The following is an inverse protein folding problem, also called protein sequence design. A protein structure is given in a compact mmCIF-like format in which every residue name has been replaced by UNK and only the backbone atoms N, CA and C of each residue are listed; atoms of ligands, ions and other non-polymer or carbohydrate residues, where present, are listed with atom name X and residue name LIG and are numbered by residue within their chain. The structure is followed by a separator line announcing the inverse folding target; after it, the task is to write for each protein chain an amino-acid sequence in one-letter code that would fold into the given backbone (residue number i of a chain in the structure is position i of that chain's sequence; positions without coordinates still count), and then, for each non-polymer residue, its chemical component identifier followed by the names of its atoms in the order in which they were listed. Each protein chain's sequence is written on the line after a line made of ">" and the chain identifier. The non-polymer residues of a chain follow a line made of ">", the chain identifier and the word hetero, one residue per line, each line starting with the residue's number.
data_IF_653779803651
#
_entry.id   IF_653779803651
#
_cell.length_a   1.000
_cell.length_b   1.000
_cell.length_c   1.000
_cell.angle_alpha   90.00
_cell.angle_beta   90.00
_cell.angle_gamma   90.00
#
_symmetry.space_group_name_H-M   'P 1'
#
loop_
_entity.id
_entity.type
_entity.pdbx_description
1 polymer ?
#
# COMPACT_ATOMS: atom_id res chain seq x y z
N UNK A 1 7.53 7.18 0.74
CA UNK A 1 7.57 7.72 2.25
C UNK A 1 8.14 8.78 2.39
N UNK A 2 8.23 9.30 3.64
CA UNK A 2 9.06 10.78 3.74
C UNK A 2 10.50 10.29 4.18
N UNK A 3 10.86 9.26 4.70
CA UNK A 3 11.81 9.09 4.80
C UNK A 3 13.05 8.66 3.83
N UNK A 4 12.61 8.51 2.95
CA UNK A 4 13.02 8.14 1.29
C UNK A 4 13.89 9.72 0.83
N UNK A 5 15.18 9.39 0.72
CA UNK A 5 15.78 10.48 -0.40
C UNK A 5 15.32 10.78 -1.76
N UNK A 6 14.40 9.30 -2.30
CA UNK A 6 14.20 10.02 -3.18
C UNK A 6 12.30 10.77 -3.47
N UNK A 7 11.72 10.80 -1.76
CA UNK A 7 10.64 11.63 -1.46
C UNK A 7 11.32 12.83 -1.83
N UNK A 8 10.02 13.83 -2.52
CA UNK A 8 9.67 15.19 -2.51
C UNK A 8 9.39 15.98 -1.03
N UNK A 9 9.63 15.26 0.41
CA UNK A 9 9.40 15.38 1.47
C UNK A 9 10.67 15.16 2.17
N UNK A 10 11.58 14.80 1.82
CA UNK A 10 12.91 14.15 2.49
C UNK A 10 13.06 14.86 3.30
N UNK A 11 13.98 16.45 3.20
CA UNK A 11 14.43 17.28 3.83
C UNK A 11 13.55 17.89 4.92
N UNK A 12 12.41 18.24 4.31
CA UNK A 12 11.21 18.34 5.36
C UNK A 12 11.23 17.84 6.55
N UNK A 13 10.66 15.92 6.19
CA UNK A 13 11.27 15.26 6.81
C UNK A 13 12.38 15.45 7.76
N UNK A 14 13.56 15.22 7.07
CA UNK A 14 14.71 15.74 8.35
C UNK A 14 14.79 16.66 9.43
N UNK A 15 13.96 17.82 8.62
CA UNK A 15 13.90 18.91 9.70
C UNK A 15 12.74 18.80 11.12
N UNK A 16 11.48 18.32 10.47
CA UNK A 16 10.24 18.14 11.44
C UNK A 16 10.25 17.05 12.14
N UNK A 17 11.14 15.98 11.82
CA UNK A 17 10.50 14.43 12.10
C UNK A 17 11.96 13.78 12.59
N UNK A 18 12.86 14.57 13.37
CA UNK A 18 14.35 14.25 13.95
C UNK A 18 14.44 12.74 14.62
N UNK A 19 13.50 12.11 14.87
CA UNK A 19 13.10 10.79 15.65
C UNK A 19 12.63 9.32 14.53
N UNK A 20 12.60 10.17 13.19
CA UNK A 20 12.02 9.28 12.08
C UNK A 20 10.67 9.70 11.47
N UNK A 21 10.20 9.43 9.89
CA UNK A 21 9.37 9.56 9.12
C UNK A 21 7.66 8.98 9.77
N UNK A 22 7.51 8.20 10.97
CA UNK A 22 6.52 7.52 10.98
C UNK A 22 6.87 5.96 10.35
N UNK A 23 5.58 5.22 10.54
CA UNK A 23 5.50 3.98 10.40
C UNK A 23 4.71 3.89 9.27
N UNK A 24 4.22 4.62 8.20
CA UNK A 24 3.46 4.82 6.87
C UNK A 24 4.03 4.93 5.94
N UNK A 25 3.31 3.97 5.12
CA UNK A 25 4.27 3.73 3.98
C UNK A 25 3.08 3.15 3.45
N UNK A 26 2.79 4.15 1.38
CA UNK A 26 2.27 4.45 0.70
C UNK A 26 2.92 4.15 -0.57
N UNK A 27 2.46 2.74 -1.37
CA UNK A 27 3.58 2.61 -2.63
C UNK A 27 2.39 2.08 -3.85
N UNK A 28 2.50 2.03 -5.14
CA UNK A 28 1.45 1.61 -6.06
C UNK A 28 1.73 0.49 -6.81
N UNK A 29 1.44 -0.59 -6.78
CA UNK A 29 1.58 -1.75 -7.60
C UNK A 29 1.33 -1.55 -8.91
N UNK A 30 2.09 -2.14 -9.96
CA UNK A 30 1.44 -2.28 -11.15
C UNK A 30 0.48 -3.15 -11.49
N UNK A 31 -0.37 -2.91 -12.77
CA UNK A 31 -1.41 -3.68 -12.71
C UNK A 31 -3.05 -3.25 -12.29
N UNK A 32 -2.90 -2.31 -11.40
CA UNK A 32 -3.91 -1.04 -11.00
C UNK A 32 -4.92 -1.93 -9.88
N UNK A 33 -6.08 -1.96 -10.47
CA UNK A 33 -6.96 -2.39 -9.30
C UNK A 33 -7.22 -3.74 -9.01
N UNK A 34 -7.07 -4.48 -9.29
CA UNK A 34 -7.32 -5.82 -9.29
C UNK A 34 -5.64 -6.76 -8.90
N UNK A 35 -4.54 -5.95 -9.45
CA UNK A 35 -3.09 -6.25 -8.70
C UNK A 35 -3.37 -5.75 -6.87
N UNK A 36 -4.20 -4.60 -7.23
CA UNK A 36 -3.85 -4.11 -5.15
C UNK A 36 -4.52 -4.43 -4.70
N UNK A 37 -5.76 -4.96 -5.22
CA UNK A 37 -6.73 -5.45 -4.26
C UNK A 37 -6.41 -6.98 -4.20
N UNK A 38 -5.46 -7.87 -4.98
CA UNK A 38 -4.99 -9.24 -4.91
C UNK A 38 -3.81 -9.02 -3.86
N UNK A 39 -3.05 -8.25 -3.98
CA UNK A 39 -1.87 -7.92 -2.52
C UNK A 39 -2.50 -8.01 -1.71
N UNK A 40 -3.66 -7.12 -1.74
CA UNK A 40 -4.59 -7.04 -0.06
C UNK A 40 -4.93 -8.40 0.95
N UNK A 41 -5.53 -9.19 -0.23
CA UNK A 41 -5.88 -10.22 0.23
C UNK A 41 -4.93 -11.67 0.20
N UNK A 42 -4.26 -11.26 -0.12
CA UNK A 42 -2.67 -12.14 0.04
C UNK A 42 -1.90 -12.06 1.15
N UNK A 43 -2.07 -11.12 2.18
CA UNK A 43 -1.66 -11.00 2.55
C UNK A 43 -2.61 -11.78 4.17
N UNK A 44 -1.75 -12.54 5.54
CA UNK A 44 -2.36 -13.06 6.45
C UNK A 44 -1.93 -12.20 7.91
N UNK A 45 -0.89 -10.98 7.51
CA UNK A 45 -0.42 -10.73 9.03
C UNK A 45 -1.05 -9.23 8.79
N UNK A 46 -0.59 -8.54 7.43
CA UNK A 46 -1.75 -7.21 7.89
C UNK A 46 -3.11 -7.32 8.10
N UNK A 47 -3.79 -6.59 8.59
CA UNK A 47 -5.10 -6.07 9.08
C UNK A 47 -5.86 -5.43 7.80
N UNK A 48 -6.73 -5.84 6.63
CA UNK A 48 -7.31 -5.21 5.97
C UNK A 48 -8.80 -3.99 6.77
N UNK A 49 -8.07 -2.76 7.35
CA UNK A 49 -9.13 -1.79 8.03
C UNK A 49 -8.22 -0.32 7.77
N UNK A 50 -9.26 0.29 7.69
CA UNK A 50 -9.21 2.46 7.30
C UNK A 50 -8.68 2.61 8.74
N UNK A 51 -8.24 2.03 9.91
CA UNK A 51 -7.66 2.90 11.26
C UNK A 51 -6.04 2.92 10.83
N UNK A 52 -5.44 3.42 11.72
CA UNK A 52 -4.09 3.98 11.62
C UNK A 52 -3.49 3.74 13.00
N UNK A 53 -2.45 4.05 13.15
CA UNK A 53 -1.52 3.96 14.39
C UNK A 53 -1.81 2.62 15.45
N UNK A 54 -2.09 1.29 15.05
CA UNK A 54 -2.12 0.02 15.74
C UNK A 54 -1.43 -0.41 15.89
N UNK A 55 -1.03 -1.27 16.71
CA UNK A 55 0.08 -2.14 17.55
C UNK A 55 0.09 -3.08 16.38
N UNK A 56 -0.77 -3.71 15.68
CA UNK A 56 -1.28 -4.54 14.60
C UNK A 56 -1.10 -3.45 13.51
N UNK A 57 0.28 -4.60 12.11
CA UNK A 57 -0.09 -4.02 10.96
C UNK A 57 -1.17 -4.02 10.40
N UNK A 58 -1.63 -2.76 9.28
CA UNK A 58 -2.93 -2.77 8.93
C UNK A 58 -2.29 -2.11 7.20
N UNK A 59 -3.17 -2.97 6.01
CA UNK A 59 -3.79 -2.68 5.23
C UNK A 59 -4.71 -1.96 4.56
N UNK A 60 -4.83 -0.68 3.86
CA UNK A 60 -5.73 -0.41 2.75
C UNK A 60 -5.22 -0.27 1.51
N UNK A 61 -6.48 -0.54 0.86
CA UNK A 61 -6.75 -0.52 -0.63
C UNK A 61 -7.69 0.97 -0.69
N UNK A 62 -7.11 2.05 -1.02
CA UNK A 62 -7.91 3.15 -0.95
C UNK A 62 -8.89 3.30 -1.95
N UNK A 63 -8.59 2.81 -3.14
CA UNK A 63 -9.81 3.11 -4.16
C UNK A 63 -10.98 1.85 -4.22
N UNK A 64 -10.59 0.68 -3.90
CA UNK A 64 -11.63 0.22 -3.54
C UNK A 64 -12.34 -0.39 -2.23
N UNK A 65 -11.67 0.79 -0.88
CA UNK A 65 -12.41 0.94 -0.08
C UNK A 65 -12.92 2.38 0.62
N UNK A 66 -11.63 3.29 1.54
CA UNK A 66 -11.85 4.45 1.79
C UNK A 66 -12.39 5.59 0.79
N UNK A 67 -12.15 5.23 -0.24
CA UNK A 67 -12.51 6.15 -1.49
C UNK A 67 -13.20 5.57 -2.62
N UNK A 68 -13.68 4.28 -2.53
CA UNK A 68 -14.72 3.88 -3.49
C UNK A 68 -16.26 4.22 -3.91
N UNK A 69 -16.42 5.35 -3.14
CA UNK A 69 -17.75 6.02 -3.62
C UNK A 69 -17.09 7.47 -4.48
N UNK A 70 -15.63 7.66 -5.01
CA UNK A 70 -15.35 8.28 -5.76
C UNK A 70 -15.30 7.79 -7.05
N UNK A 71 -15.47 8.66 -8.06
CA UNK A 71 -15.36 8.25 -9.45
C UNK A 71 -13.80 8.18 -9.92
N UNK A 72 -13.08 7.26 -10.31
CA UNK A 72 -11.84 7.54 -11.07
C UNK A 72 -10.92 8.42 -11.04
N UNK A 73 -11.85 9.65 -11.93
CA UNK A 73 -11.08 11.03 -11.98
C UNK A 73 -11.20 11.41 -11.07
N UNK A 74 -12.23 11.82 -9.89
CA UNK A 74 -12.06 12.39 -8.41
C UNK A 74 -10.77 11.19 -7.43
N UNK A 75 -10.90 10.32 -7.52
CA UNK A 75 -9.54 9.40 -7.03
C UNK A 75 -8.58 10.34 -7.37
N UNK A 76 -8.45 10.16 -8.40
CA UNK A 76 -6.83 10.50 -9.11
C UNK A 76 -6.95 11.87 -8.68
N UNK A 77 -8.00 12.88 -8.63
CA UNK A 77 -7.30 14.47 -8.19
C UNK A 77 -7.17 13.80 -6.60
N UNK A 78 -7.77 13.17 -5.81
CA UNK A 78 -7.41 12.88 -4.68
C UNK A 78 -6.00 12.43 -4.20
N UNK A 79 -5.12 12.05 -5.27
CA UNK A 79 -3.80 11.53 -5.47
C UNK A 79 -4.05 9.82 -5.21
N UNK A 80 -5.35 9.35 -5.41
CA UNK A 80 -5.84 7.93 -5.34
C UNK A 80 -5.35 7.36 -6.80
N UNK A 81 -4.27 6.32 -6.84
CA UNK A 81 -4.04 5.94 -8.01
C UNK A 81 -4.56 4.30 -8.00
N UNK A 82 -5.04 3.80 -9.05
CA UNK A 82 -6.25 2.53 -8.76
C UNK A 82 -5.06 0.94 -8.11
N UNK A 83 -4.00 1.43 -8.37
CA UNK A 83 -2.74 0.44 -7.60
C UNK A 83 -2.51 0.72 -6.01
N UNK A 84 -2.97 2.00 -6.03
CA UNK A 84 -2.35 2.74 -4.72
C UNK A 84 -2.80 1.41 -3.13
N UNK A 85 -1.75 1.35 -2.53
CA UNK A 85 -1.58 0.56 -0.94
C UNK A 85 -0.92 1.51 -0.21
N UNK A 86 -1.77 1.60 0.95
CA UNK A 86 -1.11 1.83 1.98
C UNK A 86 -0.96 1.30 3.56
N UNK A 87 -0.12 0.95 3.63
CA UNK A 87 0.24 0.31 5.13
C UNK A 87 0.64 1.22 6.18
N UNK A 88 -0.09 0.65 7.42
CA UNK A 88 0.81 1.37 8.97
C UNK A 88 1.07 0.27 9.18
N UNK A 89 2.55 0.71 9.70
CA UNK A 89 3.12 -1.07 10.25
C UNK A 89 2.99 -0.97 11.82
N UNK A 90 2.69 -2.10 12.37
CA UNK A 90 2.70 -2.34 14.11
C UNK A 90 3.65 -2.49 14.35
N UNK A 91 3.99 -3.26 15.41
CA UNK A 91 5.54 -3.69 16.25
C UNK A 91 5.91 -5.15 15.91
N UNK A 92 5.14 -6.01 14.94
CA UNK A 92 5.30 -7.23 14.84
C UNK A 92 6.80 -7.49 14.15
N UNK A 93 7.46 -8.43 14.79
CA UNK A 93 8.74 -8.71 13.62
C UNK A 93 8.94 -8.41 12.27
N UNK A 94 9.93 -7.94 12.13
CA UNK A 94 10.13 -7.55 10.75
C UNK A 94 10.29 -8.69 9.63
N UNK A 95 10.83 -9.83 10.21
CA UNK A 95 11.26 -10.85 9.02
C UNK A 95 9.74 -11.43 9.00
N UNK A 96 8.72 -11.37 9.93
CA UNK A 96 7.30 -12.10 9.22
C UNK A 96 6.30 -10.76 8.28
N UNK A 97 6.66 -9.35 9.13
CA UNK A 97 6.17 -8.45 7.73
C UNK A 97 6.68 -8.34 6.57
N UNK A 98 8.23 -8.46 6.64
CA UNK A 98 8.66 -9.06 5.09
C UNK A 98 7.76 -10.42 4.48
N UNK A 99 7.71 -11.43 5.02
CA UNK A 99 7.31 -12.74 4.76
C UNK A 99 6.12 -12.59 4.24
N UNK A 100 5.08 -11.76 5.35
CA UNK A 100 3.74 -11.28 4.28
C UNK A 100 3.88 -10.54 3.26
N UNK A 101 4.80 -9.16 2.91
CA UNK A 101 4.38 -8.49 2.31
C UNK A 101 4.99 -9.19 0.73
N UNK A 102 6.25 -10.68 1.07
CA UNK A 102 6.35 -11.60 0.17
C UNK A 102 4.95 -12.43 -1.12
N UNK A 103 4.42 -12.73 0.11
CA UNK A 103 3.24 -13.43 -0.16
C UNK A 103 2.21 -13.22 -0.92
N UNK A 104 2.04 -11.36 -0.52
CA UNK A 104 0.82 -10.11 -1.39
C UNK A 104 1.31 -9.70 -2.64
N UNK A 105 2.36 -9.53 -2.25
CA UNK A 105 2.83 -9.57 -3.85
C UNK A 105 3.09 -10.71 -4.92
N UNK A 106 3.47 -11.75 -4.37
CA UNK A 106 3.37 -12.89 -5.17
C UNK A 106 1.83 -12.91 -5.64
N UNK A 107 0.54 -12.75 -4.95
CA UNK A 107 -0.36 -12.02 -5.34
C UNK A 107 -0.78 -11.78 -6.10
N UNK A 108 -0.33 -10.50 -6.53
CA UNK A 108 -0.68 -9.22 -7.18
C UNK A 108 0.17 -9.61 -8.67
N UNK A 109 1.67 -10.53 -8.37
CA UNK A 109 2.51 -11.10 -9.54
C UNK A 109 1.15 -11.89 -10.54
N UNK A 110 0.85 -13.00 -9.84
CA UNK A 110 -0.13 -14.30 -10.33
C UNK A 110 -1.62 -13.37 -10.76
N UNK A 111 -1.78 -12.33 -10.37
CA UNK A 111 -3.46 -11.47 -11.15
C UNK A 111 -2.74 -11.16 -12.13
N UNK A 112 -1.53 -10.14 -12.37
CA UNK A 112 -1.17 -9.27 -13.26
C UNK A 112 -0.55 -10.10 -14.85
N UNK A 113 -0.61 -11.16 -14.43
CA UNK A 113 0.03 -12.46 -15.86
C UNK A 113 -1.37 -12.59 -15.96
N UNK A 114 -2.40 -13.16 -15.70
CA UNK A 114 -3.35 -13.54 -15.96
C UNK A 114 -4.45 -12.69 -17.19
N UNK A 115 -4.38 -11.00 -16.34
CA UNK A 115 -4.92 -9.89 -17.34
C UNK A 115 -4.01 -9.43 -18.45
N UNK A 116 -2.70 -10.01 -18.72
CA UNK A 116 -1.88 -9.77 -19.73
C UNK A 116 -1.71 -11.06 -20.87
N UNK A 117 -2.73 -12.15 -20.27
CA UNK A 117 -3.35 -13.61 -21.07
C UNK A 117 -4.54 -13.22 -21.68
N UNK A 118 -4.98 -12.26 -21.11
CA UNK A 118 -7.11 -12.10 -21.15
C UNK A 118 -6.96 -11.00 -22.76
N UNK A 119 -5.90 -10.27 -22.47
CA UNK A 119 -5.76 -9.49 -23.33
C UNK A 119 -5.02 -9.50 -25.07
N UNK A 120 -4.59 -10.54 -24.85
CA UNK A 120 -4.12 -10.94 -26.51
C UNK A 120 -4.65 -12.19 -26.96
#
# INVERSE_FOLDING_TARGET
>A
YAGLESSPWHERAQRYLPKGAGAFVSFEIAGGREAGAAFVDGLTLHHHVANIGDVRSLVVHPASTTHSQLTDDEQRAAGVTPGLVRLSLGVEDIEDILADLERGFAAAARRGDDDAGERA
#
